data_IF_603350325581
#
_entry.id   IF_603350325581
#
_cell.length_a   1.000
_cell.length_b   1.000
_cell.length_c   1.000
_cell.angle_alpha   90.00
_cell.angle_beta   90.00
_cell.angle_gamma   90.00
#
_symmetry.space_group_name_H-M   'P 1'
#
loop_
_entity.id
_entity.type
_entity.pdbx_description
1 polymer ?
#
# COMPACT_ATOMS: atom_id res chain seq x y z
N UNK A 1 14.13 3.10 10.07
CA UNK A 1 14.19 2.16 9.07
C UNK A 1 13.84 1.91 7.57
N UNK A 2 13.47 3.32 7.01
CA UNK A 2 12.90 3.53 5.94
C UNK A 2 13.36 4.68 4.99
N UNK A 3 14.22 4.88 5.62
CA UNK A 3 15.45 6.17 4.84
C UNK A 3 15.63 5.67 3.14
N UNK A 4 15.90 4.47 2.74
CA UNK A 4 16.49 3.55 1.86
C UNK A 4 15.95 3.00 1.18
N UNK A 5 14.51 2.93 1.44
CA UNK A 5 13.61 2.08 0.90
C UNK A 5 12.36 2.84 -0.17
N UNK A 6 11.85 2.28 -1.39
CA UNK A 6 10.72 2.55 -1.91
C UNK A 6 9.29 2.12 -1.33
N UNK A 7 8.46 1.99 -1.72
CA UNK A 7 7.20 2.11 -1.23
C UNK A 7 6.72 0.92 -1.66
N UNK A 8 6.89 -0.04 -2.86
CA UNK A 8 7.19 -1.74 -3.04
C UNK A 8 7.91 -2.29 -2.05
N UNK A 9 9.47 -2.03 -2.03
CA UNK A 9 10.11 -2.06 -0.67
C UNK A 9 9.56 -2.21 0.35
N UNK A 10 8.65 -1.12 0.83
CA UNK A 10 7.94 -1.20 1.96
C UNK A 10 7.04 -2.16 2.38
N UNK A 11 6.00 -2.06 1.18
CA UNK A 11 5.46 -3.77 1.49
C UNK A 11 6.16 -4.73 1.66
N UNK A 12 7.04 -5.01 1.18
CA UNK A 12 7.79 -6.42 1.13
C UNK A 12 8.63 -6.50 2.32
N UNK A 13 9.03 -5.28 3.04
CA UNK A 13 9.27 -5.54 4.25
C UNK A 13 8.20 -5.62 5.30
N UNK A 14 7.19 -5.47 5.27
CA UNK A 14 5.88 -5.11 5.77
C UNK A 14 5.80 -6.92 5.72
N UNK A 15 5.46 -7.45 5.00
CA UNK A 15 5.46 -9.30 4.50
C UNK A 15 6.54 -9.92 5.14
N UNK A 16 8.12 -9.54 5.12
CA UNK A 16 9.57 -9.98 6.07
C UNK A 16 8.95 -9.89 7.41
N UNK A 17 8.31 -9.05 7.91
CA UNK A 17 8.56 -8.70 9.72
C UNK A 17 7.35 -9.79 9.52
N UNK A 18 5.96 -9.58 9.35
CA UNK A 18 4.71 -9.83 9.99
C UNK A 18 3.81 -10.54 8.84
N UNK A 19 4.20 -11.23 7.68
CA UNK A 19 3.69 -12.23 6.84
C UNK A 19 2.41 -11.04 5.93
N UNK A 20 1.59 -12.38 5.88
CA UNK A 20 0.33 -11.93 4.97
C UNK A 20 -0.41 -11.32 5.85
N UNK A 21 -0.81 -11.24 7.34
CA UNK A 21 -1.46 -10.65 8.59
C UNK A 21 -0.90 -9.36 8.42
N UNK A 22 0.36 -8.96 8.81
CA UNK A 22 0.73 -7.51 8.82
C UNK A 22 0.26 -6.74 7.55
N UNK A 23 0.18 -7.31 6.26
CA UNK A 23 0.20 -6.66 4.73
C UNK A 23 -1.23 -6.48 4.68
N UNK A 24 -2.06 -6.93 5.47
CA UNK A 24 -3.73 -6.76 5.53
C UNK A 24 -4.18 -6.19 6.91
N UNK A 25 -3.59 -6.07 8.20
CA UNK A 25 -3.95 -4.88 8.76
C UNK A 25 -3.04 -4.11 8.30
N UNK A 26 -1.98 -3.66 7.56
CA UNK A 26 -1.41 -2.18 6.80
C UNK A 26 -2.15 -1.93 5.38
N UNK A 27 -2.90 -3.04 5.26
CA UNK A 27 -4.12 -2.56 3.93
C UNK A 27 -5.42 -1.80 4.66
N UNK A 28 -5.97 -2.84 5.62
CA UNK A 28 -7.02 -2.55 6.15
C UNK A 28 -7.27 -0.96 7.07
N UNK A 29 -5.97 -1.00 7.79
CA UNK A 29 -6.30 -0.35 9.22
C UNK A 29 -5.29 0.71 9.54
N UNK A 30 -4.80 1.22 8.22
CA UNK A 30 -4.13 2.09 8.13
C UNK A 30 -4.68 3.29 7.38
N UNK A 31 -4.07 4.40 7.43
CA UNK A 31 -4.61 5.59 6.83
C UNK A 31 -3.11 6.21 6.09
N UNK A 32 -3.57 6.46 4.78
CA UNK A 32 -2.80 7.60 3.69
C UNK A 32 -3.82 8.43 2.79
N UNK A 33 -4.50 7.77 2.48
CA UNK A 33 -5.71 8.94 1.72
C UNK A 33 -5.18 10.54 2.45
N UNK A 34 -5.25 11.19 1.52
CA UNK A 34 -5.78 12.62 1.45
C UNK A 34 -6.58 13.26 1.90
N UNK A 35 -7.59 13.15 1.61
CA UNK A 35 -9.19 12.91 1.56
C UNK A 35 -9.65 12.53 2.83
N UNK A 36 -9.04 11.45 3.46
CA UNK A 36 -9.76 10.75 4.91
C UNK A 36 -10.69 10.08 3.95
N UNK A 37 -10.85 9.33 2.93
CA UNK A 37 -11.46 8.15 2.08
C UNK A 37 -11.47 7.53 2.70
N UNK A 38 -12.50 6.19 3.52
CA UNK A 38 -12.54 4.94 3.66
C UNK A 38 -13.30 4.14 2.86
N UNK A 39 -13.83 4.45 2.26
CA UNK A 39 -14.77 3.57 1.21
C UNK A 39 -14.61 2.40 0.70
N UNK A 40 -14.59 2.04 -0.73
CA UNK A 40 -14.24 0.92 -1.50
C UNK A 40 -12.62 0.47 -0.39
N UNK A 41 -12.60 -0.85 -0.18
CA UNK A 41 -11.22 -1.27 -0.10
C UNK A 41 -10.64 -1.85 -1.72
N UNK A 42 -9.61 -1.01 -2.06
CA UNK A 42 -8.80 -1.78 -3.10
C UNK A 42 -7.66 -2.68 -2.95
N UNK A 43 -6.80 -3.35 -3.81
CA UNK A 43 -5.97 -4.60 -3.11
C UNK A 43 -4.99 -3.86 -2.79
N UNK A 44 -4.45 -2.48 -2.68
CA UNK A 44 -3.78 -1.64 -2.10
C UNK A 44 -4.05 -1.08 -0.58
N UNK A 45 -5.26 -1.00 -0.16
CA UNK A 45 -6.26 -0.49 1.18
C UNK A 45 -7.47 0.52 0.43
N UNK A 46 -7.50 1.15 1.57
CA UNK A 46 -8.44 2.24 1.31
C UNK A 46 -8.05 3.48 0.89
N UNK A 47 -8.85 4.35 0.46
CA UNK A 47 -9.04 5.64 0.06
C UNK A 47 -9.18 5.98 -1.53
N UNK A 48 -9.40 7.24 -1.66
CA UNK A 48 -9.57 8.10 -2.90
C UNK A 48 -9.47 7.25 -4.14
N UNK A 49 -8.09 6.88 -4.48
CA UNK A 49 -7.51 6.66 -5.78
C UNK A 49 -7.10 7.71 -6.74
N UNK A 50 -7.32 9.02 -5.99
CA UNK A 50 -6.81 10.11 -7.22
C UNK A 50 -6.27 11.14 -6.41
N UNK A 51 -5.77 10.75 -5.20
CA UNK A 51 -5.16 11.71 -4.61
C UNK A 51 -3.67 11.45 -4.76
N UNK A 52 -2.13 12.12 -4.68
CA UNK A 52 -1.21 11.87 -4.73
C UNK A 52 -0.39 10.53 -3.77
N UNK A 53 -0.96 10.54 -2.81
CA UNK A 53 -0.69 9.57 -1.29
C UNK A 53 -1.52 8.34 -1.93
N UNK A 54 -2.63 8.38 -2.09
CA UNK A 54 -3.23 6.84 -2.71
C UNK A 54 -2.46 6.38 -4.32
N UNK A 55 -1.79 7.16 -5.04
CA UNK A 55 -1.42 6.57 -6.22
C UNK A 55 0.26 6.17 -5.68
N UNK A 56 0.80 7.06 -5.05
CA UNK A 56 1.85 6.48 -4.78
C UNK A 56 1.72 4.83 -3.70
N UNK A 57 0.79 4.76 -3.26
CA UNK A 57 0.46 3.31 -2.39
C UNK A 57 0.04 2.26 -3.05
N UNK A 58 -0.59 2.72 -4.01
CA UNK A 58 -0.98 1.84 -4.70
C UNK A 58 -0.32 1.21 -6.18
N UNK A 59 0.89 2.16 -6.60
CA UNK A 59 2.10 1.57 -7.73
C UNK A 59 2.90 1.07 -6.52
N UNK A 60 2.87 1.39 -5.87
CA UNK A 60 3.89 0.94 -4.38
C UNK A 60 3.28 -0.65 -4.45
N UNK A 61 2.16 -0.98 -4.39
CA UNK A 61 1.26 -2.69 -3.92
C UNK A 61 1.34 -3.17 -5.18
N UNK A 62 1.25 -2.54 -6.48
CA UNK A 62 1.24 -3.23 -7.43
C UNK A 62 2.90 -4.10 -8.09
N UNK A 63 3.79 -2.69 -7.92
CA UNK A 63 4.99 -3.30 -8.14
C UNK A 63 5.35 -4.81 -7.20
N UNK A 64 5.15 -4.53 -5.71
CA UNK A 64 4.90 -5.54 -4.53
C UNK A 64 4.46 -7.19 -5.44
N UNK A 65 3.12 -6.90 -5.68
CA UNK A 65 2.68 -7.95 -6.44
C UNK A 65 2.59 -8.54 -7.87
N UNK A 66 3.44 -8.33 -8.31
CA UNK A 66 4.48 -8.27 -9.38
C UNK A 66 2.94 -8.34 -10.20
N UNK A 67 2.28 -6.72 -10.33
CA UNK A 67 1.74 -7.06 -11.45
C UNK A 67 2.59 -6.12 -12.45
N UNK A 68 2.89 -6.64 -13.17
CA UNK A 68 3.92 -6.28 -14.53
C UNK A 68 2.55 -5.06 -15.21
N UNK A 69 3.20 -3.55 -15.35
CA UNK A 69 1.87 -2.74 -16.38
C UNK A 69 1.81 -3.16 -17.86
N UNK A 70 1.29 -3.89 -18.58
CA UNK A 70 1.41 -3.80 -19.70
C UNK A 70 1.22 -2.78 -20.50
#
# INVERSE_FOLDING_TARGET
PLMWIDKAATWDMARTLGGSDLVDLIRTDTHTCYLGERGALHDWGYGCGTCPACALRARGYRQFAGYAAT
#
